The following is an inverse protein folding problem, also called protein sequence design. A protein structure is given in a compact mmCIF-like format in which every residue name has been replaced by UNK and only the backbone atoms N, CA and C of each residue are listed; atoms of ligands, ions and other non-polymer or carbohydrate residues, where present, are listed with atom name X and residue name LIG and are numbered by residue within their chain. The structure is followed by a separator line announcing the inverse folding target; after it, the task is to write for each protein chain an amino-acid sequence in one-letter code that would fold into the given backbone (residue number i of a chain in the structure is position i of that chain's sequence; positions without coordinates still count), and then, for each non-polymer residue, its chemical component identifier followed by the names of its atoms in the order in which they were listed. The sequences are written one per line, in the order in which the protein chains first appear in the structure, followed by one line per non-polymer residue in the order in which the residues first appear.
data_IF_360573602185
#
_entry.id   IF_360573602185
#
_cell.length_a   1.000
_cell.length_b   1.000
_cell.length_c   1.000
_cell.angle_alpha   90.00
_cell.angle_beta   90.00
_cell.angle_gamma   90.00
#
_symmetry.space_group_name_H-M   'P 1'
#
loop_
_entity.id
_entity.type
_entity.pdbx_description
1 polymer ?
#
# COMPACT_ATOMS: atom_id res chain seq x y z
N UNK A 1 -6.31 -9.51 6.27
CA UNK A 1 -6.00 -10.84 5.81
C UNK A 1 -4.64 -11.39 5.93
N UNK A 2 -4.08 -12.61 6.58
CA UNK A 2 -3.01 -13.00 6.80
C UNK A 2 -2.35 -13.52 4.84
N UNK A 3 -2.97 -13.46 4.39
CA UNK A 3 -2.64 -13.89 2.80
C UNK A 3 -1.76 -12.65 2.28
N UNK A 4 -2.39 -11.67 2.44
CA UNK A 4 -2.00 -10.41 1.44
C UNK A 4 -0.72 -10.45 2.52
N UNK A 5 -0.39 -10.19 3.73
CA UNK A 5 0.71 -10.30 4.38
C UNK A 5 1.44 -11.38 4.11
N UNK A 6 1.63 -12.31 3.80
CA UNK A 6 2.16 -13.59 3.40
C UNK A 6 2.92 -13.60 1.91
N UNK A 7 2.59 -12.65 1.34
CA UNK A 7 3.67 -12.22 0.02
C UNK A 7 4.61 -10.89 -0.19
N UNK A 8 4.59 -10.11 0.99
CA UNK A 8 5.62 -9.33 1.47
C UNK A 8 6.61 -9.85 2.13
N UNK A 9 7.92 -9.18 1.76
CA UNK A 9 9.25 -9.55 2.60
C UNK A 9 9.12 -8.81 3.83
N UNK A 10 8.36 -8.32 4.43
CA UNK A 10 7.85 -7.66 5.88
C UNK A 10 6.24 -7.26 5.74
N UNK A 11 6.43 -7.68 7.13
CA UNK A 11 4.63 -7.61 7.61
C UNK A 11 4.65 -6.70 8.92
N UNK A 12 3.63 -5.62 9.41
CA UNK A 12 3.47 -5.05 10.61
C UNK A 12 2.52 -5.70 10.72
N UNK A 13 2.95 -6.36 12.70
CA UNK A 13 2.26 -7.55 13.05
C UNK A 13 1.34 -6.66 13.93
N UNK A 14 2.13 -5.40 14.91
CA UNK A 14 1.74 -4.93 16.40
C UNK A 14 2.01 -3.46 16.19
N UNK A 15 1.16 -2.61 16.90
CA UNK A 15 1.31 -1.34 16.92
C UNK A 15 0.01 -0.41 17.34
N UNK A 16 -0.23 0.33 17.96
CA UNK A 16 -1.75 1.20 18.66
C UNK A 16 -1.98 2.30 17.05
N UNK A 17 -3.61 2.10 17.30
CA UNK A 17 -4.25 2.67 15.66
C UNK A 17 -4.62 3.88 15.77
N UNK A 18 -4.66 4.55 16.62
CA UNK A 18 -5.11 5.90 16.40
C UNK A 18 -4.51 7.10 17.00
N UNK A 19 -3.50 7.04 17.08
CA UNK A 19 -1.82 7.94 17.30
C UNK A 19 -1.12 8.50 15.91
N UNK A 20 -0.84 10.14 16.49
CA UNK A 20 0.32 10.65 15.30
C UNK A 20 1.04 9.51 14.56
N UNK A 21 1.92 10.01 14.14
CA UNK A 21 2.72 8.93 13.19
C UNK A 21 3.70 8.91 14.24
N UNK A 22 4.03 7.83 15.25
CA UNK A 22 5.02 7.73 15.80
C UNK A 22 5.82 6.96 15.89
N UNK A 23 6.90 6.38 15.97
CA UNK A 23 8.41 5.64 15.62
C UNK A 23 8.00 4.58 16.47
N UNK A 24 7.09 3.35 16.01
CA UNK A 24 6.80 1.60 16.46
C UNK A 24 8.09 0.98 16.39
N UNK A 25 8.09 0.11 17.46
CA UNK A 25 9.00 -0.83 17.52
C UNK A 25 8.25 -1.97 16.88
N UNK A 26 8.47 -1.98 15.27
CA UNK A 26 7.96 -2.93 14.25
C UNK A 26 8.70 -4.27 14.24
N UNK A 27 7.71 -5.25 14.77
CA UNK A 27 7.76 -6.81 14.46
C UNK A 27 7.97 -7.11 12.92
N UNK A 28 9.47 -7.28 12.30
CA UNK A 28 8.95 -7.70 10.85
C UNK A 28 9.38 -9.16 10.82
N UNK A 29 8.33 -9.38 10.13
CA UNK A 29 8.02 -11.13 9.65
C UNK A 29 8.53 -11.19 8.51
N UNK A 30 8.88 -12.56 7.60
CA UNK A 30 9.51 -12.69 6.12
C UNK A 30 7.91 -13.54 5.78
N UNK A 31 7.60 -12.37 4.54
CA UNK A 31 6.66 -13.48 3.65
C UNK A 31 7.57 -13.76 2.83
N UNK A 32 6.80 -14.95 1.96
CA UNK A 32 7.27 -15.18 0.62
C UNK A 32 7.75 -14.30 -0.77
N UNK A 33 8.62 -14.34 -0.95
CA UNK A 33 9.61 -13.21 -0.95
C UNK A 33 9.52 -12.79 -2.56
N UNK A 34 7.70 -12.41 -2.90
CA UNK A 34 7.24 -11.31 -3.95
C UNK A 34 7.55 -10.14 -4.42
N UNK A 35 7.40 -9.46 -3.43
CA UNK A 35 7.01 -7.96 -2.88
C UNK A 35 8.58 -7.62 -2.16
N UNK A 36 9.73 -7.22 -2.83
CA UNK A 36 10.57 -6.92 -2.42
C UNK A 36 10.49 -5.29 -2.07
N UNK A 37 11.09 -4.95 -1.18
CA UNK A 37 10.62 -3.32 -0.27
C UNK A 37 9.79 -3.25 -0.50
N UNK A 38 8.22 -3.77 0.29
CA UNK A 38 7.13 -3.19 0.90
C UNK A 38 6.84 -3.36 1.67
N UNK A 39 6.60 -2.91 2.56
CA UNK A 39 5.79 -3.14 3.90
C UNK A 39 4.31 -3.01 3.99
N UNK A 40 3.33 -4.29 4.07
CA UNK A 40 1.96 -4.33 4.22
C UNK A 40 1.41 -4.55 5.06
N UNK A 41 0.03 -3.24 5.38
CA UNK A 41 -0.81 -3.21 6.69
C UNK A 41 -2.27 -3.25 5.53
N UNK A 42 -2.96 -4.23 6.94
CA UNK A 42 -4.33 -4.73 6.51
C UNK A 42 -5.19 -3.98 7.60
N UNK A 43 -6.45 -4.04 7.37
CA UNK A 43 -7.52 -3.19 7.78
C UNK A 43 -7.05 -1.81 7.90
N UNK A 44 -6.67 -0.92 6.93
CA UNK A 44 -6.06 0.15 7.10
C UNK A 44 -6.67 1.37 6.80
N UNK A 45 -7.63 1.78 6.41
CA UNK A 45 -8.61 3.02 6.82
C UNK A 45 -9.48 2.87 7.94
N UNK A 46 -9.34 1.35 8.63
CA UNK A 46 -10.65 1.15 9.54
C UNK A 46 -9.99 0.99 11.00
N UNK A 47 -9.27 0.84 10.80
CA UNK A 47 -7.92 0.69 12.14
C UNK A 47 -7.04 2.35 12.51
N UNK A 48 -7.34 3.22 11.53
CA UNK A 48 -6.43 4.66 11.99
C UNK A 48 -5.28 4.41 10.92
N UNK A 49 -4.74 2.98 10.85
CA UNK A 49 -3.33 2.96 10.45
C UNK A 49 -2.05 3.56 9.33
N UNK A 50 -2.86 4.88 9.02
CA UNK A 50 -1.98 5.81 8.52
C UNK A 50 -0.57 5.93 9.26
N UNK A 51 -1.07 6.52 10.48
CA UNK A 51 0.32 6.88 11.43
C UNK A 51 1.21 5.73 11.45
N UNK A 52 1.18 4.61 11.72
CA UNK A 52 1.93 3.94 11.73
C UNK A 52 2.69 3.46 10.21
N UNK A 53 2.06 3.44 9.50
CA UNK A 53 2.67 3.03 7.92
C UNK A 53 3.54 4.65 7.86
N UNK A 54 3.11 5.48 7.81
CA UNK A 54 3.79 6.49 7.42
C UNK A 54 4.71 6.38 8.95
N UNK A 55 5.15 6.18 9.71
CA UNK A 55 6.37 6.39 10.74
C UNK A 55 7.15 4.97 10.07
N UNK A 56 6.93 4.04 9.46
CA UNK A 56 7.39 2.69 9.00
C UNK A 56 8.53 3.62 7.53
N UNK A 57 7.70 4.36 6.75
CA UNK A 57 8.05 5.16 5.35
C UNK A 57 9.12 6.37 6.23
N UNK A 58 8.99 6.70 7.01
CA UNK A 58 9.90 7.66 7.31
C UNK A 58 11.35 7.17 8.25
N UNK A 59 10.95 5.87 8.70
CA UNK A 59 12.91 5.18 9.30
C UNK A 59 13.24 4.73 8.28
N UNK A 60 12.61 3.95 6.67
CA UNK A 60 12.88 3.90 5.58
C UNK A 60 12.24 3.85 4.38
N UNK A 61 12.95 5.35 3.73
CA UNK A 61 11.90 5.59 2.62
C UNK A 61 12.66 5.16 1.02
N UNK A 62 13.13 4.11 1.07
CA UNK A 62 13.78 3.36 0.13
C UNK A 62 12.19 2.15 0.36
N UNK A 63 11.42 1.97 1.48
CA UNK A 63 10.24 0.96 1.22
C UNK A 63 9.14 1.64 1.18
N UNK A 64 8.04 1.07 0.09
CA UNK A 64 7.00 1.05 -0.11
C UNK A 64 6.11 0.79 0.99
N UNK A 65 5.27 1.77 1.44
CA UNK A 65 4.00 1.01 1.92
C UNK A 65 2.89 0.71 1.57
N UNK A 66 2.29 -0.20 1.81
CA UNK A 66 0.79 -0.77 1.21
C UNK A 66 0.14 -0.74 2.46
N UNK A 67 -0.88 0.61 2.84
CA UNK A 67 -2.32 0.01 3.32
C UNK A 67 -3.07 -0.36 2.60
N UNK A 68 -4.07 -1.84 2.77
CA UNK A 68 -4.86 -2.47 2.06
C UNK A 68 -5.72 -2.27 3.00
N UNK A 69 -7.38 -1.73 2.71
CA UNK A 69 -8.49 -1.58 2.91
C UNK A 69 -9.12 -3.54 3.00
N UNK A 70 -10.27 -3.70 4.37
CA UNK A 70 -11.37 -4.49 4.22
C UNK A 70 -12.15 -4.51 2.81
N UNK A 71 -12.59 -6.01 2.53
CA UNK A 71 -12.53 -6.39 1.19
C UNK A 71 -11.76 -6.18 -0.12
N UNK A 72 -10.66 -5.53 0.16
CA UNK A 72 -9.70 -5.82 -0.67
C UNK A 72 -8.45 -5.98 -0.92
N UNK A 73 -8.06 -6.26 -2.28
CA UNK A 73 -6.77 -7.17 -2.16
C UNK A 73 -5.91 -6.39 -3.45
N UNK A 74 -4.69 -6.70 -3.79
CA UNK A 74 -4.08 -6.75 -5.10
C UNK A 74 -3.31 -8.20 -5.41
N UNK A 75 -3.62 -8.06 -6.75
CA UNK A 75 -3.12 -8.84 -7.85
C UNK A 75 -1.68 -8.47 -8.17
N UNK A 76 -0.51 -8.60 -7.66
CA UNK A 76 0.74 -8.80 -8.22
C UNK A 76 0.54 -9.77 -9.24
N UNK A 77 1.65 -8.92 -10.26
CA UNK A 77 1.95 -9.52 -11.81
C UNK A 77 3.55 -9.74 -11.90
N UNK A 78 3.62 -10.54 -12.38
CA UNK A 78 5.18 -11.42 -12.44
C UNK A 78 6.33 -10.31 -13.01
N UNK A 79 5.75 -9.09 -13.70
CA UNK A 79 6.28 -7.94 -14.20
C UNK A 79 6.30 -7.06 -13.51
N UNK A 80 6.04 -6.97 -11.92
CA UNK A 80 6.60 -6.22 -10.81
C UNK A 80 5.60 -4.69 -10.97
N UNK A 81 3.99 -5.31 -11.36
CA UNK A 81 3.21 -3.94 -10.53
C UNK A 81 1.92 -4.77 -10.35
N UNK A 82 1.04 -4.09 -9.89
CA UNK A 82 -0.37 -4.76 -9.20
C UNK A 82 -1.42 -4.20 -9.52
N UNK A 83 -2.46 -5.09 -9.32
CA UNK A 83 -4.23 -4.00 -9.74
C UNK A 83 -4.55 -4.48 -8.56
N UNK A 84 -5.40 -3.35 -7.97
CA UNK A 84 -6.43 -3.67 -7.11
C UNK A 84 -7.63 -4.35 -7.68
N UNK A 85 -8.58 -5.04 -6.71
CA UNK A 85 -9.23 -5.81 -6.40
C UNK A 85 -10.37 -5.61 -5.21
N UNK A 86 -12.05 -5.46 -5.54
CA UNK A 86 -12.68 -5.72 -4.41
C UNK A 86 -13.00 -4.04 -4.14
N UNK A 87 -13.76 -4.03 -3.09
CA UNK A 87 -14.98 -3.06 -2.84
C UNK A 87 -14.37 -1.66 -2.30
N UNK A 88 -13.10 -1.84 -1.36
CA UNK A 88 -12.53 0.32 -0.83
C UNK A 88 -11.22 0.30 -1.54
N UNK A 89 -9.85 0.52 -1.00
CA UNK A 89 -9.14 1.30 -1.85
C UNK A 89 -7.61 0.53 -1.37
N UNK A 90 -6.45 0.24 -1.79
CA UNK A 90 -5.24 0.34 -1.23
C UNK A 90 -4.40 1.59 -1.61
N UNK A 91 -3.87 2.11 -0.15
CA UNK A 91 -3.29 3.41 -0.37
C UNK A 91 -1.95 3.11 -0.22
N UNK A 92 -0.93 3.83 -1.15
CA UNK A 92 0.16 3.46 -1.42
C UNK A 92 1.21 4.66 -0.80
N UNK A 93 2.39 4.43 -0.08
CA UNK A 93 2.47 5.10 0.09
C UNK A 93 4.22 5.09 0.01
N UNK A 94 4.70 6.86 -0.83
CA UNK A 94 6.33 6.36 -1.71
C UNK A 94 7.24 7.66 -0.78
N UNK A 95 8.38 6.87 0.04
CA UNK A 95 9.14 7.69 1.03
C UNK A 95 10.01 8.62 0.23
N UNK A 96 10.42 7.88 -0.96
CA UNK A 96 11.48 8.32 -1.79
C UNK A 96 11.70 10.57 -2.00
N UNK A 97 10.44 10.71 -2.07
CA UNK A 97 10.50 12.66 -1.23
C UNK A 97 10.72 13.37 -0.69
N UNK A 98 10.49 12.29 0.69
CA UNK A 98 10.87 13.09 1.86
C UNK A 98 12.20 13.52 1.39
N UNK A 99 12.08 15.24 2.80
CA UNK A 99 13.09 16.38 2.53
C UNK A 99 13.38 16.35 3.82
N UNK A 100 12.29 16.57 4.64
CA UNK A 100 12.78 17.05 6.11
C UNK A 100 11.87 15.46 6.53
N UNK A 101 12.33 14.91 7.47
CA UNK A 101 12.12 14.29 8.50
C UNK A 101 12.81 14.62 10.31
N UNK A 102 12.37 14.44 11.42
CA UNK A 102 12.69 14.15 12.48
C UNK A 102 13.00 12.86 13.16
N UNK A 103 12.94 11.59 12.35
CA UNK A 103 12.54 10.22 13.11
C UNK A 103 13.78 9.75 13.38
N UNK A 104 14.85 10.05 12.63
CA UNK A 104 16.29 9.60 13.58
C UNK A 104 16.61 10.78 14.76
N UNK A 105 15.66 11.84 15.04
CA UNK A 105 16.13 12.27 16.42
C UNK A 105 15.36 12.24 17.62
N UNK A 106 14.40 11.42 17.27
CA UNK A 106 13.00 11.84 18.18
C UNK A 106 12.80 10.08 18.80
N UNK A 107 12.09 10.59 20.15
CA UNK A 107 11.49 9.25 21.23
C UNK A 107 10.88 7.95 20.30
N UNK A 108 10.32 7.18 20.34
CA UNK A 108 9.46 6.45 20.42
C UNK A 108 8.08 6.63 20.29
N UNK A 109 7.66 7.28 21.11
CA UNK A 109 6.55 7.90 21.72
C UNK A 109 5.93 9.57 21.24
N UNK A 110 7.34 10.62 20.55
CA UNK A 110 6.94 12.03 20.24
C UNK A 110 6.51 11.95 18.44
N UNK A 111 5.79 12.95 18.02
CA UNK A 111 4.98 13.29 17.29
C UNK A 111 6.28 13.19 15.67
N UNK A 112 5.90 12.85 15.05
CA UNK A 112 6.76 13.01 13.34
C UNK A 112 6.67 14.11 13.04
N UNK A 113 7.56 15.32 12.78
CA UNK A 113 7.56 15.75 11.48
C UNK A 113 8.00 14.94 10.24
N UNK A 114 7.51 14.93 9.19
CA UNK A 114 7.41 14.27 7.66
C UNK A 114 7.11 14.83 6.58
N UNK A 115 7.71 15.59 5.54
CA UNK A 115 7.52 16.25 4.42
C UNK A 115 7.58 16.25 3.34
N UNK A 116 6.70 16.33 2.25
CA UNK A 116 6.44 15.85 0.89
C UNK A 116 6.77 14.29 0.56
N UNK A 117 6.12 13.34 1.20
CA UNK A 117 5.77 12.29 1.48
C UNK A 117 4.65 11.66 0.22
N UNK A 118 4.65 11.00 -1.08
CA UNK A 118 3.70 10.86 -1.93
C UNK A 118 2.86 9.84 -1.49
N UNK A 119 1.51 10.08 -1.62
CA UNK A 119 1.00 9.24 -1.47
C UNK A 119 -0.09 8.86 -2.79
N UNK A 120 -0.61 7.44 -2.75
CA UNK A 120 -1.55 7.34 -3.74
C UNK A 120 -3.07 6.29 -2.99
N UNK A 121 -4.22 6.93 -3.76
CA UNK A 121 -5.05 5.87 -2.90
C UNK A 121 -6.21 5.71 -4.41
N UNK A 122 -5.96 4.58 -4.14
CA UNK A 122 -6.18 2.99 -5.98
C UNK A 122 -7.44 2.98 -5.32
N UNK A 123 -8.42 2.63 -6.05
CA UNK A 123 -9.55 2.05 -5.76
C UNK A 123 -9.52 0.69 -7.02
N UNK A 124 -10.59 -0.26 -6.83
CA UNK A 124 -10.74 -1.07 -8.40
C UNK A 124 -10.73 -0.36 -9.42
N UNK A 125 -9.93 -1.60 -10.17
CA UNK A 125 -9.48 -0.83 -11.79
C UNK A 125 -8.49 0.01 -12.21
N UNK A 126 -7.69 0.31 -10.94
CA UNK A 126 -6.45 0.87 -11.03
C UNK A 126 -5.23 0.17 -10.73
N UNK A 127 -4.00 0.53 -10.51
CA UNK A 127 -2.70 -0.65 -9.86
C UNK A 127 -1.56 0.50 -10.31
N UNK A 128 -0.40 -0.04 -9.74
CA UNK A 128 1.03 0.65 -9.21
C UNK A 128 1.87 -0.39 -9.88
N UNK A 129 2.87 0.50 -10.85
CA UNK A 129 4.16 -0.33 -10.86
C UNK A 129 5.04 0.10 -9.67
N UNK A 130 5.46 -1.08 -9.62
CA UNK A 130 6.07 -0.91 -8.21
C UNK A 130 7.60 -0.73 -8.75
N UNK A 131 8.30 -0.72 -9.68
CA UNK A 131 9.73 -0.44 -9.92
C UNK A 131 10.05 0.90 -10.34
N UNK A 132 8.60 1.61 -10.84
CA UNK A 132 8.99 2.74 -11.60
C UNK A 132 8.10 4.00 -10.07
N UNK A 133 7.28 3.49 -9.16
CA UNK A 133 6.45 3.74 -8.62
C UNK A 133 5.76 4.71 -9.16
N UNK A 134 4.76 4.93 -9.97
CA UNK A 134 3.91 5.20 -10.53
C UNK A 134 2.69 4.47 -10.37
N UNK A 135 1.33 5.35 -10.05
CA UNK A 135 -0.04 4.76 -10.50
C UNK A 135 -0.13 4.16 -12.38
N UNK A 136 -0.88 3.15 -12.02
CA UNK A 136 -1.64 2.55 -13.42
C UNK A 136 -2.81 3.02 -13.64
N UNK A 137 -3.70 3.56 -14.55
CA UNK A 137 -4.84 3.70 -14.89
C UNK A 137 -4.97 2.63 -15.54
N UNK A 138 -6.53 2.31 -15.83
CA UNK A 138 -7.05 1.08 -16.16
C UNK A 138 -6.35 1.38 -17.88
N UNK A 139 -6.80 1.74 -18.74
CA UNK A 139 -5.65 2.14 -19.27
C UNK A 139 -4.27 1.84 -19.69
N UNK A 140 -3.43 1.95 -18.52
CA UNK A 140 -2.28 1.38 -18.94
C UNK A 140 -2.21 0.01 -18.28
N UNK A 141 -3.21 -0.45 -17.43
CA UNK A 141 -3.05 -1.89 -17.23
C UNK A 141 -3.58 -2.70 -18.68
N UNK A 142 -4.40 -2.22 -18.81
CA UNK A 142 -4.99 -2.76 -20.52
C UNK A 142 -4.06 -2.58 -21.23
N UNK A 143 -3.43 -2.10 -21.63
CA UNK A 143 -1.65 -2.04 -22.29
C UNK A 143 -0.37 -2.75 -21.92
N UNK A 144 -0.61 -3.39 -20.68
CA UNK A 144 0.37 -3.81 -19.93
C UNK A 144 -0.05 -5.63 -19.71
N UNK A 145 -1.61 -5.87 -20.36
CA UNK A 145 -1.64 -6.82 -19.87
C UNK A 145 -3.17 -7.14 -20.74
N UNK A 146 -3.54 -7.89 -22.05
CA UNK A 146 -4.52 -8.03 -22.40
C UNK A 146 -5.44 -9.17 -21.51
N UNK A 147 -5.27 -9.72 -20.61
CA UNK A 147 -5.42 -10.73 -19.77
C UNK A 147 -6.03 -9.62 -18.53
N UNK A 148 -5.63 -8.72 -17.88
CA UNK A 148 -6.46 -8.19 -16.81
C UNK A 148 -7.06 -6.98 -17.94
N UNK A 149 -6.83 -6.66 -18.91
CA UNK A 149 -8.13 -6.01 -19.50
C UNK A 149 -9.67 -6.90 -19.75
N UNK A 150 -9.52 -8.04 -19.54
CA UNK A 150 -10.35 -9.12 -19.83
C UNK A 150 -11.81 -9.14 -18.65
N UNK A 151 -10.29 -9.00 -17.29
CA UNK A 151 -10.51 -8.85 -15.69
C UNK A 151 -11.51 -7.93 -15.45
N UNK A 152 -10.81 -7.00 -16.08
CA UNK A 152 -10.83 -5.46 -15.60
C UNK A 152 -12.71 -5.30 -16.08
N UNK A 153 -12.89 -5.74 -17.45
CA UNK A 153 -14.36 -5.59 -18.37
C UNK A 153 -15.25 -6.36 -17.51
N UNK A 154 -14.82 -7.66 -16.46
CA UNK A 154 -16.19 -8.64 -16.06
C UNK A 154 -16.62 -7.63 -15.34
N UNK A 155 -15.40 -6.60 -14.02
CA UNK A 155 -16.18 -6.06 -13.31
C UNK A 155 -16.67 -4.34 -13.79
N UNK A 156 -16.40 -3.56 -15.00
CA UNK A 156 -16.95 -2.63 -14.96
C UNK A 156 -18.69 -2.82 -15.80
N UNK A 157 -18.84 -3.56 -16.00
CA UNK A 157 -20.10 -4.31 -15.95
C UNK A 157 -20.84 -4.48 -15.20
N UNK A 158 -20.92 -4.05 -14.51
CA UNK A 158 -21.99 -4.03 -12.95
C UNK A 158 -22.89 -2.79 -12.68
N UNK A 159 -22.73 -2.03 -13.72
CA UNK A 159 -23.76 -0.34 -13.14
C UNK A 159 -24.62 -0.50 -14.39
N UNK A 160 -24.96 -1.07 -14.92
CA UNK A 160 -26.28 -1.26 -15.60
C UNK A 160 -27.14 -2.34 -15.44
N UNK A 161 -28.12 -2.17 -13.99
CA UNK A 161 -29.22 -2.85 -13.59
C UNK A 161 -30.03 -2.64 -12.53
N UNK A 162 -30.50 -1.61 -12.58
CA UNK A 162 -31.36 -1.69 -11.91
C UNK A 162 -32.07 0.06 -11.99
N UNK A 163 -33.32 0.63 -12.04
CA UNK A 163 -34.92 -0.31 -12.16
C UNK A 163 -35.86 1.43 -11.22
#
# INVERSE_FOLDING_TARGET
SAGASAMSDTMIVEGPSDDPPQRCTLKMAPGFRLLREVVVDQHFAQRGRLGRLLSVVAQNPYILGLGIDEDTAVVVEPRGWFRVIGSCTVTVIDGRSIQLSNVSETAPDAPLALTQVTMHVLPQGYGFDLRNRLPLQPEDLAALSPAAAQELRKYAGGDEGEG
#
